data_IF_772673099851
#
_entry.id   IF_772673099851
#
_cell.length_a   1.000
_cell.length_b   1.000
_cell.length_c   1.000
_cell.angle_alpha   90.00
_cell.angle_beta   90.00
_cell.angle_gamma   90.00
#
_symmetry.space_group_name_H-M   'P 1'
#
loop_
_entity.id
_entity.type
_entity.pdbx_description
1 polymer ?
#
# COMPACT_ATOMS: atom_id res chain seq x y z
N UNK A 1 75.70 -15.03 -27.85
CA UNK A 1 75.58 -14.75 -26.51
C UNK A 1 73.75 -14.61 -25.78
N UNK A 2 73.57 -14.76 -24.75
CA UNK A 2 72.28 -14.95 -24.00
C UNK A 2 71.23 -14.01 -24.02
N UNK A 3 70.20 -13.78 -24.12
CA UNK A 3 69.14 -13.01 -23.49
C UNK A 3 67.81 -13.38 -23.79
N UNK A 4 67.27 -14.43 -23.84
CA UNK A 4 66.28 -15.13 -22.30
C UNK A 4 64.82 -13.84 -23.06
N UNK A 5 63.71 -14.12 -23.81
CA UNK A 5 62.18 -13.18 -23.52
C UNK A 5 61.48 -14.14 -22.06
N UNK A 6 61.24 -13.39 -21.09
CA UNK A 6 60.56 -13.59 -20.49
C UNK A 6 59.20 -14.15 -20.16
N UNK A 7 58.26 -14.75 -19.68
CA UNK A 7 57.27 -15.37 -19.76
C UNK A 7 56.29 -14.66 -19.29
N UNK A 8 55.21 -14.20 -19.23
CA UNK A 8 54.10 -13.68 -18.49
C UNK A 8 52.87 -14.03 -18.66
N UNK A 9 52.28 -14.64 -18.39
CA UNK A 9 50.66 -15.35 -18.52
C UNK A 9 49.70 -14.59 -17.93
N UNK A 10 48.56 -13.43 -18.75
CA UNK A 10 47.42 -12.95 -17.67
C UNK A 10 47.13 -14.21 -17.76
N UNK A 11 46.23 -14.80 -16.76
CA UNK A 11 45.10 -14.98 -15.58
C UNK A 11 44.01 -14.80 -15.79
N UNK A 12 43.98 -16.41 -15.04
CA UNK A 12 42.86 -17.06 -14.98
C UNK A 12 41.79 -15.99 -14.90
N UNK A 13 40.70 -15.31 -15.40
CA UNK A 13 39.56 -14.51 -15.07
C UNK A 13 38.37 -15.41 -14.41
N UNK A 14 38.55 -16.00 -13.46
CA UNK A 14 37.29 -16.44 -13.06
C UNK A 14 36.02 -15.61 -13.42
N UNK A 15 35.44 -16.09 -14.43
CA UNK A 15 33.86 -15.57 -14.37
C UNK A 15 32.96 -15.67 -13.45
N UNK A 16 32.69 -14.89 -12.01
CA UNK A 16 31.88 -14.59 -11.24
C UNK A 16 30.27 -13.70 -12.18
N UNK A 17 29.46 -14.46 -12.41
CA UNK A 17 28.39 -14.51 -12.68
C UNK A 17 27.59 -13.41 -11.20
N UNK A 18 27.71 -12.25 -11.44
CA UNK A 18 26.92 -12.23 -9.88
C UNK A 18 25.20 -11.56 -10.78
N UNK A 19 24.42 -12.39 -10.24
CA UNK A 19 22.94 -12.44 -10.41
C UNK A 19 22.41 -11.33 -9.82
N UNK A 20 22.48 -9.40 -10.04
CA UNK A 20 21.95 -8.13 -9.30
C UNK A 20 20.39 -9.39 -9.48
N UNK A 21 19.67 -9.17 -9.10
CA UNK A 21 18.05 -9.89 -9.28
C UNK A 21 17.84 -8.83 -8.07
N UNK A 22 17.25 -8.03 -9.53
CA UNK A 22 16.94 -6.45 -9.27
C UNK A 22 15.13 -6.64 -8.43
N UNK A 23 15.19 -6.01 -7.19
CA UNK A 23 13.77 -6.30 -6.83
C UNK A 23 12.85 -4.92 -6.96
N UNK A 24 12.69 -4.76 -8.38
CA UNK A 24 11.68 -3.51 -8.58
C UNK A 24 10.03 -3.33 -7.97
N UNK A 25 10.36 -2.34 -7.61
CA UNK A 25 9.05 -1.92 -6.42
C UNK A 25 7.93 -1.82 -7.39
N UNK A 26 6.94 -2.61 -7.28
CA UNK A 26 5.59 -2.10 -7.81
C UNK A 26 5.53 -0.65 -8.15
N UNK A 27 5.08 0.32 -8.62
CA UNK A 27 4.52 1.76 -8.42
C UNK A 27 3.01 1.14 -8.01
N UNK A 28 2.92 1.30 -6.91
CA UNK A 28 1.54 1.42 -6.15
C UNK A 28 1.18 2.64 -7.02
N UNK A 29 -0.19 2.51 -7.58
CA UNK A 29 -1.07 3.84 -8.21
C UNK A 29 -1.32 4.15 -6.99
N UNK A 30 -2.15 5.32 -7.15
CA UNK A 30 -2.53 6.68 -6.37
C UNK A 30 -3.96 6.05 -6.15
N UNK A 31 -4.31 5.14 -6.83
CA UNK A 31 -6.03 4.24 -6.82
C UNK A 31 -5.89 2.62 -6.36
N UNK A 32 -4.34 2.46 -5.95
CA UNK A 32 -4.19 1.17 -5.28
C UNK A 32 -3.73 1.21 -4.11
N UNK A 33 -4.37 0.35 -2.65
CA UNK A 33 -4.10 -0.35 -1.90
C UNK A 33 -2.84 -0.64 -1.51
N UNK A 34 -1.67 -0.80 -0.94
CA UNK A 34 -1.10 -1.48 -1.16
C UNK A 34 -1.08 -3.24 -0.49
N UNK A 35 0.08 -3.87 -0.76
CA UNK A 35 -0.17 -5.22 -0.94
C UNK A 35 -0.18 -5.39 1.42
N UNK A 36 -1.18 -6.21 1.34
CA UNK A 36 -0.62 -6.56 3.06
C UNK A 36 -0.70 -8.27 3.09
N UNK A 37 -0.56 -8.69 4.19
CA UNK A 37 -1.06 -10.08 4.16
C UNK A 37 -2.45 -10.88 3.39
N UNK A 38 -3.32 -10.09 4.00
CA UNK A 38 -4.46 -10.75 3.31
C UNK A 38 -5.10 -10.63 1.80
N UNK A 39 -4.42 -9.47 1.04
CA UNK A 39 -3.72 -9.44 -0.10
C UNK A 39 -2.55 -9.00 -0.47
N UNK A 40 -2.17 -9.67 -1.02
CA UNK A 40 -0.65 -9.74 -1.65
C UNK A 40 -0.27 -9.34 -2.50
N UNK A 41 -0.95 -9.04 -3.40
CA UNK A 41 -1.04 -8.21 -4.60
C UNK A 41 -1.48 -6.98 -4.45
N UNK A 42 -2.16 -6.05 -3.10
CA UNK A 42 -2.85 -5.29 -3.40
C UNK A 42 -4.14 -5.26 -3.68
N UNK A 43 -4.79 -3.98 -3.94
CA UNK A 43 -6.14 -4.44 -5.01
C UNK A 43 -6.55 -3.07 -4.71
N UNK A 44 -7.46 -2.35 -5.80
CA UNK A 44 -7.62 -0.80 -5.93
C UNK A 44 -9.60 -0.61 -5.81
N UNK A 45 -9.22 0.86 -4.91
CA UNK A 45 -10.29 1.51 -4.71
C UNK A 45 -11.15 1.94 -5.76
N UNK A 46 -12.57 1.56 -5.72
CA UNK A 46 -14.04 2.15 -6.49
C UNK A 46 -13.52 3.47 -6.90
N UNK A 47 -13.60 3.92 -8.14
CA UNK A 47 -13.07 5.46 -9.02
C UNK A 47 -14.37 5.85 -8.21
N UNK A 48 -16.02 5.72 -7.94
CA UNK A 48 -16.93 6.36 -7.38
C UNK A 48 -16.23 6.89 -5.15
N UNK A 49 -15.13 6.58 -5.15
CA UNK A 49 -14.59 6.52 -3.58
C UNK A 49 -13.25 7.49 -3.98
N UNK A 50 -12.68 7.05 -4.71
CA UNK A 50 -10.96 7.60 -4.94
C UNK A 50 -10.57 8.65 -5.91
N UNK A 51 -11.59 8.88 -7.04
CA UNK A 51 -11.27 9.68 -8.03
C UNK A 51 -9.94 10.04 -8.31
N UNK A 52 -8.95 9.04 -8.34
CA UNK A 52 -7.49 8.74 -8.33
C UNK A 52 -6.50 9.72 -6.83
N UNK A 53 -7.06 9.73 -5.73
CA UNK A 53 -6.82 10.81 -4.88
C UNK A 53 -7.05 10.41 -3.74
N UNK A 54 -8.24 10.45 -3.02
CA UNK A 54 -8.71 10.79 -2.31
C UNK A 54 -8.52 9.88 -1.12
N UNK A 55 -8.45 8.43 -1.29
CA UNK A 55 -8.30 7.62 -0.49
C UNK A 55 -6.60 6.92 0.37
N UNK A 56 -6.77 6.65 1.22
CA UNK A 56 -5.89 6.12 1.44
C UNK A 56 -5.98 4.93 2.92
N UNK A 57 -4.83 4.25 3.27
CA UNK A 57 -4.72 2.94 4.56
C UNK A 57 -4.67 4.07 5.73
N UNK A 58 -5.40 3.41 6.83
CA UNK A 58 -5.62 4.56 8.11
C UNK A 58 -4.95 3.33 9.35
N UNK A 59 -5.04 3.88 9.93
CA UNK A 59 -4.92 2.66 11.70
C UNK A 59 -5.75 2.54 12.24
N UNK A 60 -5.86 1.40 12.85
CA UNK A 60 -7.06 1.38 13.89
C UNK A 60 -7.36 2.35 14.88
N UNK A 61 -6.51 3.40 14.79
CA UNK A 61 -6.93 4.43 16.03
C UNK A 61 -6.96 5.42 15.21
N UNK A 62 -7.33 5.37 13.89
CA UNK A 62 -8.26 7.01 13.74
C UNK A 62 -9.50 6.44 13.59
N UNK A 63 -9.96 5.49 13.70
CA UNK A 63 -11.13 4.97 13.57
C UNK A 63 -11.81 4.34 14.79
N UNK A 64 -12.59 5.40 15.55
CA UNK A 64 -13.46 4.20 16.64
C UNK A 64 -14.77 3.98 16.47
N UNK A 65 -15.15 2.87 16.78
CA UNK A 65 -16.38 1.85 16.85
C UNK A 65 -17.06 2.35 17.98
N UNK A 66 -18.41 2.77 17.60
CA UNK A 66 -19.53 3.60 18.45
C UNK A 66 -20.60 3.04 18.30
N UNK A 67 -21.88 2.68 19.14
CA UNK A 67 -23.25 2.52 18.93
C UNK A 67 -23.89 3.06 17.75
N UNK A 68 -23.34 4.42 17.67
CA UNK A 68 -23.73 5.08 16.28
C UNK A 68 -23.50 5.08 15.34
N UNK A 69 -21.88 4.32 15.34
CA UNK A 69 -21.24 4.23 13.90
C UNK A 69 -19.77 4.19 14.03
N UNK A 70 -19.03 4.11 13.20
CA UNK A 70 -17.98 4.67 12.66
C UNK A 70 -17.43 6.09 12.76
N UNK A 71 -16.56 6.38 14.27
CA UNK A 71 -16.00 7.84 14.48
C UNK A 71 -14.67 7.95 13.49
N UNK A 72 -14.56 8.93 12.89
CA UNK A 72 -13.09 9.51 12.23
C UNK A 72 -12.90 10.10 12.95
N UNK A 73 -12.08 9.77 13.68
CA UNK A 73 -11.34 10.42 15.58
C UNK A 73 -10.72 11.94 14.96
N UNK A 74 -9.84 12.03 13.91
CA UNK A 74 -9.24 13.50 13.15
C UNK A 74 -10.60 14.78 13.00
N UNK A 75 -11.41 14.30 12.52
CA UNK A 75 -12.46 15.24 11.96
C UNK A 75 -13.66 15.06 13.31
N UNK A 76 -13.74 13.54 13.88
CA UNK A 76 -14.99 13.71 14.60
C UNK A 76 -16.53 13.31 14.17
N UNK A 77 -16.48 13.17 12.42
CA UNK A 77 -17.19 12.48 11.65
C UNK A 77 -17.67 11.47 12.17
N UNK A 78 -19.31 11.02 12.59
CA UNK A 78 -19.91 10.04 12.95
C UNK A 78 -20.51 9.33 11.03
N UNK A 79 -19.78 8.20 10.59
CA UNK A 79 -20.35 7.34 9.76
C UNK A 79 -21.25 6.29 9.81
N UNK A 80 -22.51 6.12 10.27
CA UNK A 80 -23.67 5.41 10.69
C UNK A 80 -23.00 4.23 9.87
N UNK A 81 -23.46 2.95 10.60
CA UNK A 81 -23.46 1.96 9.92
C UNK A 81 -24.28 1.00 8.70
N UNK A 82 -24.99 2.22 7.78
CA UNK A 82 -25.65 1.75 7.56
C UNK A 82 -25.59 2.92 5.91
N UNK A 83 -24.16 3.89 6.39
CA UNK A 83 -24.16 5.21 5.40
C UNK A 83 -24.02 4.26 4.21
N UNK A 84 -24.10 4.38 3.30
CA UNK A 84 -23.99 3.84 1.94
C UNK A 84 -22.14 3.81 1.48
N UNK A 85 -21.51 4.83 2.24
CA UNK A 85 -20.23 5.52 2.27
C UNK A 85 -19.02 4.12 3.11
N UNK A 86 -20.03 3.13 3.82
CA UNK A 86 -19.27 2.68 4.47
C UNK A 86 -18.98 1.12 3.25
N UNK A 87 -18.13 0.34 3.11
CA UNK A 87 -17.56 -0.60 2.34
C UNK A 87 -16.39 -1.32 3.12
N UNK A 88 -17.04 -2.60 2.32
CA UNK A 88 -15.81 -3.49 2.61
C UNK A 88 -14.39 -3.06 2.22
N UNK A 89 -13.55 -3.82 3.30
CA UNK A 89 -12.50 -3.70 3.73
C UNK A 89 -11.76 -5.32 3.10
N UNK A 90 -11.19 -5.25 1.09
CA UNK A 90 -10.50 -7.06 1.44
C UNK A 90 -9.32 -7.35 2.03
N UNK A 91 -8.67 -6.76 2.33
CA UNK A 91 -7.02 -6.68 2.93
C UNK A 91 -7.42 -5.98 4.70
N UNK A 92 -8.18 -6.62 5.09
CA UNK A 92 -8.51 -6.44 6.39
C UNK A 92 -7.85 -5.31 7.06
N UNK A 93 -7.93 -4.68 6.54
CA UNK A 93 -7.29 -2.90 7.59
C UNK A 93 -8.31 -1.78 7.13
N UNK A 94 -8.72 -0.98 7.68
CA UNK A 94 -9.11 0.72 7.27
C UNK A 94 -8.56 1.22 6.56
N UNK A 95 -9.11 1.80 5.47
CA UNK A 95 -9.05 2.82 4.51
C UNK A 95 -9.86 3.74 4.79
N UNK A 96 -9.10 5.07 4.41
CA UNK A 96 -10.67 6.41 4.93
C UNK A 96 -10.43 6.99 3.37
N UNK A 97 -11.20 7.64 2.95
CA UNK A 97 -11.24 8.33 1.30
C UNK A 97 -12.14 9.65 1.89
N UNK A 98 -11.41 10.82 1.62
CA UNK A 98 -11.55 12.04 2.01
C UNK A 98 -11.45 13.01 1.12
N UNK A 99 -11.81 14.34 0.76
CA UNK A 99 -11.53 14.91 -0.42
C UNK A 99 -10.68 15.06 -0.47
N UNK A 100 -9.64 15.10 -1.52
CA UNK A 100 -8.45 15.37 -1.56
C UNK A 100 -7.71 14.92 -0.83
N UNK A 101 -8.03 13.49 -0.32
CA UNK A 101 -7.09 12.81 0.34
C UNK A 101 -6.79 13.83 1.93
N UNK A 102 -7.31 14.37 2.14
CA UNK A 102 -6.82 15.80 3.39
C UNK A 102 -7.31 15.26 4.55
N UNK A 103 -6.47 15.05 5.31
CA UNK A 103 -6.73 14.83 6.66
C UNK A 103 -7.83 14.95 8.07
N UNK A 104 -8.43 16.34 7.37
CA UNK A 104 -9.37 16.42 8.32
C UNK A 104 -10.18 17.12 7.59
N UNK A 105 -11.15 16.60 5.98
CA UNK A 105 -11.79 17.24 5.28
C UNK A 105 -12.88 15.82 5.34
N UNK A 106 -14.12 16.22 4.73
CA UNK A 106 -15.44 15.47 4.99
C UNK A 106 -15.13 13.79 4.11
N UNK A 107 -15.42 12.75 4.69
CA UNK A 107 -15.46 11.32 4.62
C UNK A 107 -16.10 11.07 3.01
N UNK A 108 -15.76 10.54 2.06
CA UNK A 108 -16.10 9.96 0.65
C UNK A 108 -16.66 8.59 0.83
N UNK A 109 -15.54 7.39 1.05
CA UNK A 109 -15.64 6.62 1.67
C UNK A 109 -15.04 5.94 2.60
N UNK A 110 -15.51 4.95 3.52
CA UNK A 110 -14.97 4.46 4.50
C UNK A 110 -14.69 2.95 4.39
N UNK A 111 -13.59 2.19 4.03
CA UNK A 111 -13.23 0.76 3.76
C UNK A 111 -12.98 0.30 5.40
N UNK A 112 -14.24 -0.78 5.79
CA UNK A 112 -13.68 -1.27 6.81
C UNK A 112 -13.81 -3.04 6.73
N UNK A 113 -12.55 -3.32 7.50
CA UNK A 113 -12.95 -5.01 7.76
C UNK A 113 -13.42 -5.60 8.28
N UNK A 114 -13.75 -6.92 7.90
CA UNK A 114 -14.52 -7.79 7.95
C UNK A 114 -14.70 -8.13 9.23
N UNK A 115 -15.61 -8.01 10.32
CA UNK A 115 -15.49 -8.82 12.03
C UNK A 115 -15.54 -10.52 11.71
N UNK A 116 -14.19 -10.75 12.10
CA UNK A 116 -14.17 -12.24 12.11
C UNK A 116 -15.12 -12.24 13.24
N UNK A 117 -16.22 -13.14 13.14
CA UNK A 117 -17.18 -13.80 14.55
C UNK A 117 -16.25 -14.91 15.49
#
# INVERSE_FOLDING_TARGET
MRNVLGTTPPATFLATVFIASVLAPCPAHPHDAVPTNAKPQGWSYPYSCCSGIDCRQVSEEAISERPEGYVINGTGEVVTYKDHRVKYSPDGVYHWCSVAGAEHSKTICLFVPSKSF
#
